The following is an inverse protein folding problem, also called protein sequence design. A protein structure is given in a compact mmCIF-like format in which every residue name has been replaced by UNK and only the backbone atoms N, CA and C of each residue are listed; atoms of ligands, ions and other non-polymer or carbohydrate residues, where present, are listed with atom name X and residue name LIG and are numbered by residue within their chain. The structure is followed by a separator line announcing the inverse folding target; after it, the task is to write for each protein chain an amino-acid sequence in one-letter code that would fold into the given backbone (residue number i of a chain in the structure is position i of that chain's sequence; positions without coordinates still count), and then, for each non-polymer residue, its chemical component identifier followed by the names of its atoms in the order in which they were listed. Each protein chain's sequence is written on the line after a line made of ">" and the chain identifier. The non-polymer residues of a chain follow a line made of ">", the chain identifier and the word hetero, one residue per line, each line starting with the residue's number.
data_IF_673686960035
#
_entry.id   IF_673686960035
#
_cell.length_a   1.000
_cell.length_b   1.000
_cell.length_c   1.000
_cell.angle_alpha   90.00
_cell.angle_beta   90.00
_cell.angle_gamma   90.00
#
_symmetry.space_group_name_H-M   'P 1'
#
loop_
_entity.id
_entity.type
_entity.pdbx_description
1 polymer ?
#
# COMPACT_ATOMS: atom_id res chain seq x y z
N UNK A 1 4.39 -13.32 1.79
CA UNK A 1 5.29 -13.97 1.35
C UNK A 1 6.30 -13.20 2.27
N UNK A 2 6.95 -13.12 3.21
CA UNK A 2 7.84 -12.94 4.30
C UNK A 2 9.18 -12.15 4.41
N UNK A 3 10.02 -12.93 5.54
CA UNK A 3 11.22 -12.34 5.75
C UNK A 3 12.00 -13.14 4.92
N UNK A 4 13.17 -12.73 3.75
CA UNK A 4 13.86 -13.64 2.98
C UNK A 4 15.28 -14.21 3.58
N UNK A 5 15.08 -15.57 3.81
CA UNK A 5 16.07 -16.55 4.39
C UNK A 5 17.19 -16.90 3.74
N UNK A 6 16.71 -17.28 2.00
CA UNK A 6 17.74 -17.79 1.01
C UNK A 6 17.10 -17.63 -0.59
N UNK A 7 17.52 -17.98 -1.44
CA UNK A 7 17.42 -17.79 -3.12
C UNK A 7 15.68 -18.63 -3.04
N UNK A 8 15.45 -19.59 -2.23
CA UNK A 8 14.36 -20.68 -2.07
C UNK A 8 13.47 -20.76 -1.32
N UNK A 9 13.68 -19.70 -0.43
CA UNK A 9 12.62 -19.80 0.83
C UNK A 9 12.88 -18.57 1.50
N UNK A 10 11.50 -18.33 1.98
CA UNK A 10 10.92 -16.79 3.41
C UNK A 10 10.35 -17.60 4.36
N UNK A 11 10.54 -16.86 5.34
CA UNK A 11 10.00 -16.96 6.26
C UNK A 11 8.58 -16.21 6.05
N UNK A 12 7.02 -17.13 6.54
CA UNK A 12 5.94 -16.22 6.27
C UNK A 12 5.49 -15.11 6.65
N UNK A 13 5.14 -14.54 6.50
CA UNK A 13 4.89 -12.97 7.48
C UNK A 13 3.01 -13.52 7.70
N UNK A 14 2.45 -12.48 9.07
CA UNK A 14 1.26 -12.99 9.03
C UNK A 14 1.06 -11.94 9.88
N UNK A 15 -0.16 -11.36 9.87
CA UNK A 15 -0.93 -10.37 10.78
C UNK A 15 -0.94 -10.96 12.30
N UNK A 16 -0.65 -10.15 13.42
CA UNK A 16 -1.07 -10.50 14.57
C UNK A 16 -0.63 -9.44 15.69
N UNK A 17 -1.15 -9.58 16.83
CA UNK A 17 -0.64 -8.27 18.06
C UNK A 17 0.14 -8.17 18.04
N UNK A 18 0.43 -6.06 18.75
CA UNK A 18 1.79 -5.82 18.64
C UNK A 18 2.78 -6.45 19.69
N UNK A 19 2.11 -7.35 20.66
CA UNK A 19 2.71 -7.52 21.57
C UNK A 19 3.33 -9.22 21.01
N UNK A 20 2.80 -9.94 20.23
CA UNK A 20 3.33 -10.77 19.58
C UNK A 20 3.97 -10.88 17.65
N UNK A 21 4.12 -10.06 17.60
CA UNK A 21 4.79 -9.32 16.50
C UNK A 21 6.41 -9.49 16.44
N UNK A 22 7.18 -9.61 15.66
CA UNK A 22 8.37 -10.03 15.66
C UNK A 22 9.16 -8.77 16.54
N UNK A 23 8.73 -7.48 16.02
CA UNK A 23 9.15 -6.59 16.69
C UNK A 23 9.31 -6.83 18.29
N UNK A 24 7.96 -6.85 18.51
CA UNK A 24 7.57 -6.59 20.36
C UNK A 24 8.18 -8.28 20.52
N UNK A 25 8.36 -9.35 20.67
CA UNK A 25 9.36 -10.38 20.77
C UNK A 25 10.45 -10.11 20.61
N UNK A 26 11.30 -9.09 19.78
CA UNK A 26 12.91 -8.78 19.74
C UNK A 26 13.29 -7.46 20.31
N UNK A 27 11.95 -6.92 21.12
CA UNK A 27 12.33 -5.89 21.80
C UNK A 27 12.83 -4.53 20.97
N UNK A 28 12.18 -4.36 19.61
CA UNK A 28 12.40 -3.63 18.79
C UNK A 28 11.53 -2.68 18.05
N UNK A 29 10.23 -2.63 19.33
CA UNK A 29 9.04 -2.00 18.99
C UNK A 29 8.64 -0.44 18.18
N UNK A 30 10.26 0.40 18.34
CA UNK A 30 9.68 1.92 17.28
C UNK A 30 9.76 1.34 16.09
N UNK A 31 9.39 1.04 15.63
CA UNK A 31 9.32 1.05 13.96
C UNK A 31 8.06 0.34 13.58
N UNK A 32 7.14 -0.37 14.10
CA UNK A 32 6.07 -0.59 13.73
C UNK A 32 4.90 -0.13 13.09
N UNK A 33 4.51 -0.75 11.90
CA UNK A 33 3.39 0.49 11.40
C UNK A 33 4.12 1.09 10.36
N UNK A 34 5.16 0.73 10.02
CA UNK A 34 6.22 1.45 8.83
C UNK A 34 6.59 0.87 8.07
N UNK A 35 6.29 0.65 6.66
CA UNK A 35 7.16 0.17 5.71
C UNK A 35 7.82 1.19 4.86
N UNK A 36 9.60 1.31 4.77
CA UNK A 36 10.56 2.11 3.93
C UNK A 36 10.96 1.39 2.66
N UNK A 37 10.63 2.33 1.56
CA UNK A 37 11.25 2.04 0.03
C UNK A 37 12.13 3.02 -0.50
N UNK A 38 12.90 2.57 -0.95
CA UNK A 38 14.07 3.35 -1.35
C UNK A 38 14.36 2.79 -2.88
N UNK A 39 13.94 3.16 -4.15
CA UNK A 39 13.89 3.31 -5.44
C UNK A 39 15.32 3.91 -5.84
N UNK A 40 15.90 3.39 -6.66
CA UNK A 40 16.90 3.42 -7.83
C UNK A 40 16.88 3.47 -8.92
N UNK A 41 16.94 4.35 -9.53
CA UNK A 41 17.14 3.98 -11.08
C UNK A 41 18.48 3.27 -11.59
N UNK A 42 17.93 2.28 -13.01
CA UNK A 42 18.80 1.30 -13.64
C UNK A 42 19.73 2.38 -14.17
N UNK A 43 21.40 2.40 -14.54
CA UNK A 43 22.61 2.85 -15.56
C UNK A 43 22.07 2.07 -16.93
N UNK A 44 21.20 2.66 -17.33
CA UNK A 44 21.09 2.51 -18.39
C UNK A 44 22.69 2.60 -19.58
N UNK A 45 23.01 1.49 -20.07
CA UNK A 45 24.49 1.96 -21.31
C UNK A 45 24.04 3.33 -22.06
N UNK A 46 24.87 3.74 -22.42
CA UNK A 46 25.07 4.59 -23.28
C UNK A 46 24.69 4.12 -24.80
N UNK A 47 23.10 5.08 -25.59
CA UNK A 47 23.22 4.58 -26.83
C UNK A 47 24.77 4.94 -27.67
N UNK A 48 24.98 3.61 -28.37
CA UNK A 48 25.97 3.24 -29.06
C UNK A 48 25.81 4.60 -30.36
N UNK A 49 26.64 5.78 -30.07
CA UNK A 49 26.88 7.17 -31.14
C UNK A 49 26.51 6.20 -32.67
N UNK A 50 25.41 6.63 -33.09
CA UNK A 50 25.03 6.39 -34.36
C UNK A 50 26.46 6.77 -35.36
N UNK A 51 26.78 6.51 -36.12
CA UNK A 51 27.92 6.54 -37.28
C UNK A 51 26.71 6.84 -38.45
N UNK A 52 27.03 8.08 -38.63
CA UNK A 52 25.73 9.15 -39.73
C UNK A 52 26.63 8.32 -40.78
N UNK A 53 25.09 7.07 -41.19
CA UNK A 53 25.28 6.55 -42.44
C UNK A 53 23.97 7.15 -42.88
N UNK A 54 24.31 7.79 -44.60
CA UNK A 54 23.10 8.02 -45.26
C UNK A 54 22.49 7.28 -45.52
N UNK A 55 21.26 7.60 -44.90
CA UNK A 55 19.55 7.04 -44.96
C UNK A 55 18.84 6.77 -46.44
N UNK A 56 18.71 5.45 -47.03
CA UNK A 56 18.11 5.25 -47.80
C UNK A 56 16.43 5.33 -47.22
N UNK A 57 15.66 5.97 -47.52
CA UNK A 57 14.25 6.10 -47.67
C UNK A 57 13.54 4.84 -48.05
N UNK A 58 12.34 4.48 -46.89
CA UNK A 58 11.81 3.24 -47.23
C UNK A 58 9.99 3.46 -46.03
N UNK A 59 9.53 4.01 -46.90
CA UNK A 59 7.89 3.30 -46.47
C UNK A 59 7.30 3.27 -45.14
N UNK A 60 6.58 4.20 -45.26
CA UNK A 60 5.18 4.30 -44.00
C UNK A 60 4.13 2.95 -43.82
N UNK A 61 3.91 2.73 -42.52
CA UNK A 61 3.14 1.97 -42.35
C UNK A 61 2.67 2.17 -40.92
N UNK A 62 1.17 3.08 -40.45
CA UNK A 62 0.80 3.52 -39.77
C UNK A 62 -0.48 2.65 -38.97
N UNK A 63 -0.33 2.09 -37.67
CA UNK A 63 -1.28 1.45 -37.19
C UNK A 63 -1.61 1.56 -35.95
N UNK A 64 -3.01 2.40 -35.95
CA UNK A 64 -3.62 3.11 -34.60
C UNK A 64 -3.81 1.68 -33.88
N UNK A 65 -3.90 2.10 -32.24
CA UNK A 65 -4.44 1.22 -31.37
C UNK A 65 -5.04 2.03 -29.98
N UNK A 66 -6.65 1.99 -30.63
CA UNK A 66 -7.25 2.40 -29.57
C UNK A 66 -7.23 1.63 -28.54
N UNK A 67 -7.48 1.91 -26.79
CA UNK A 67 -7.24 1.28 -25.58
C UNK A 67 -8.20 1.57 -25.06
N UNK A 68 -9.21 2.38 -25.10
CA UNK A 68 -10.53 2.48 -24.10
C UNK A 68 -10.96 1.30 -23.13
N UNK A 69 -10.26 1.36 -21.66
CA UNK A 69 -10.35 0.74 -20.55
C UNK A 69 -11.97 1.38 -19.91
N UNK A 70 -12.71 0.77 -19.16
CA UNK A 70 -13.91 1.09 -18.47
C UNK A 70 -13.25 0.88 -17.44
N UNK A 71 -13.24 1.68 -16.20
CA UNK A 71 -13.27 1.91 -14.73
C UNK A 71 -14.06 1.01 -14.25
N UNK A 72 -14.15 -0.10 -13.16
CA UNK A 72 -15.30 -0.65 -12.37
C UNK A 72 -15.16 -0.12 -11.39
N UNK A 73 -16.63 0.42 -10.67
CA UNK A 73 -17.31 0.94 -9.36
C UNK A 73 -17.31 -0.31 -9.02
N UNK A 74 -17.45 -0.95 -8.06
CA UNK A 74 -17.95 -1.84 -7.02
C UNK A 74 -17.95 -1.23 -5.62
N UNK A 75 -18.92 -0.50 -5.28
CA UNK A 75 -18.84 -0.53 -3.27
C UNK A 75 -20.19 -1.74 -3.13
N UNK A 76 -19.15 -2.40 -2.20
CA UNK A 76 -20.25 -3.41 -1.19
C UNK A 76 -19.98 -2.99 0.34
N UNK A 77 -20.68 -2.04 0.55
CA UNK A 77 -20.94 -2.05 2.14
C UNK A 77 -21.69 -3.28 2.66
N UNK A 78 -20.89 -4.34 3.73
CA UNK A 78 -21.68 -4.68 4.85
C UNK A 78 -20.29 -5.85 5.78
N UNK A 79 -19.42 -5.83 4.86
CA UNK A 79 -17.95 -6.90 5.18
C UNK A 79 -16.93 -6.35 5.91
N UNK A 80 -17.29 -5.30 5.85
CA UNK A 80 -16.08 -4.33 6.41
C UNK A 80 -15.67 -3.98 7.78
N UNK A 81 -17.01 -4.12 8.66
CA UNK A 81 -16.61 -4.10 9.83
C UNK A 81 -15.86 -4.96 10.60
N UNK A 82 -16.77 -6.31 10.58
CA UNK A 82 -15.71 -7.17 11.42
C UNK A 82 -14.19 -7.06 10.49
N UNK A 83 -13.92 -7.14 9.44
CA UNK A 83 -12.61 -6.91 8.61
C UNK A 83 -11.56 -5.82 9.04
N UNK A 84 -11.95 -4.79 9.33
CA UNK A 84 -11.39 -4.00 10.15
C UNK A 84 -11.20 -3.80 11.86
N UNK A 85 -12.19 -4.51 12.33
CA UNK A 85 -12.33 -4.97 13.91
C UNK A 85 -10.89 -5.72 14.13
N UNK A 86 -10.63 -6.99 13.10
CA UNK A 86 -9.93 -8.12 13.27
C UNK A 86 -8.54 -7.42 12.31
N UNK A 87 -8.48 -6.14 12.14
CA UNK A 87 -7.11 -5.97 11.45
C UNK A 87 -6.42 -4.85 12.77
N UNK A 88 -7.99 -4.23 13.24
CA UNK A 88 -7.54 -3.28 14.54
C UNK A 88 -6.98 -3.87 15.32
N UNK A 89 -6.92 -5.03 15.81
CA UNK A 89 -6.38 -6.35 16.57
C UNK A 89 -4.95 -6.64 16.16
N UNK A 90 -4.57 -6.63 14.87
CA UNK A 90 -3.18 -7.57 14.38
C UNK A 90 -2.64 -6.19 13.67
N UNK A 91 -2.06 -5.17 14.11
CA UNK A 91 -0.95 -4.04 13.87
C UNK A 91 0.35 -4.47 13.61
N UNK A 92 0.85 -5.61 14.51
CA UNK A 92 2.15 -6.19 14.17
C UNK A 92 2.21 -7.35 13.07
N UNK A 93 3.20 -7.61 12.62
CA UNK A 93 3.59 -8.77 11.69
C UNK A 93 4.35 -9.90 12.50
N UNK A 94 3.73 -11.03 12.70
CA UNK A 94 4.77 -11.75 12.97
C UNK A 94 5.28 -13.08 11.95
N UNK A 95 6.47 -13.44 12.80
CA UNK A 95 7.67 -14.63 12.09
C UNK A 95 7.34 -15.99 11.72
N UNK A 96 6.94 -16.13 10.56
CA UNK A 96 5.77 -18.03 10.18
C UNK A 96 6.82 -18.87 10.19
N UNK A 97 6.37 -19.77 9.25
CA UNK A 97 6.95 -21.01 8.81
C UNK A 97 7.82 -20.67 7.59
N UNK A 98 9.11 -21.49 7.55
CA UNK A 98 9.28 -21.57 6.08
C UNK A 98 8.42 -22.00 4.80
N UNK A 99 8.41 -21.14 3.66
CA UNK A 99 7.50 -21.54 3.04
C UNK A 99 8.99 -21.43 1.63
N UNK A 100 8.35 -22.17 -0.01
CA UNK A 100 9.40 -22.24 -1.16
C UNK A 100 8.50 -20.74 -1.88
N UNK A 101 9.62 -20.03 -2.13
CA UNK A 101 9.61 -18.92 -2.52
C UNK A 101 10.69 -18.33 -3.69
N UNK A 102 11.17 -19.52 -5.02
CA UNK A 102 12.09 -19.12 -5.84
C UNK A 102 12.50 -18.39 -5.93
N UNK A 103 13.55 -17.57 -5.95
CA UNK A 103 14.18 -16.18 -7.09
C UNK A 103 15.66 -16.60 -7.58
N UNK A 104 15.89 -15.27 -8.49
CA UNK A 104 16.89 -15.54 -8.95
C UNK A 104 17.82 -14.13 -9.71
N UNK A 105 19.00 -14.41 -9.43
CA UNK A 105 20.09 -13.01 -9.26
C UNK A 105 19.78 -12.27 -11.00
N UNK A 106 20.08 -11.19 -11.12
CA UNK A 106 19.47 -10.70 -12.60
C UNK A 106 21.24 -9.20 -11.94
N UNK A 107 21.64 -8.66 -13.29
CA UNK A 107 22.30 -7.65 -13.16
C UNK A 107 21.71 -6.45 -13.29
N UNK A 108 21.67 -5.51 -12.28
CA UNK A 108 21.37 -4.43 -12.03
C UNK A 108 22.43 -3.40 -11.85
N UNK A 109 22.55 -2.26 -12.08
CA UNK A 109 24.01 -0.91 -12.30
C UNK A 109 23.34 0.28 -11.87
N UNK A 110 22.93 1.06 -10.16
CA UNK A 110 22.41 1.87 -9.79
C UNK A 110 23.25 3.01 -10.95
N UNK A 111 22.15 3.86 -11.21
CA UNK A 111 22.52 5.05 -12.22
C UNK A 111 23.11 6.21 -11.03
N UNK A 112 23.18 6.31 -9.67
CA UNK A 112 23.57 6.93 -8.84
C UNK A 112 23.51 6.28 -7.27
N UNK A 113 24.52 6.82 -6.74
CA UNK A 113 24.89 6.27 -5.16
C UNK A 113 23.90 6.48 -4.40
N UNK A 114 23.17 7.55 -4.13
CA UNK A 114 21.62 7.82 -3.70
C UNK A 114 20.81 7.34 -4.34
N UNK A 115 19.40 6.88 -3.90
CA UNK A 115 18.22 6.24 -4.24
C UNK A 115 17.60 7.96 -4.81
N UNK A 116 16.82 7.63 -5.79
CA UNK A 116 15.96 8.32 -6.75
C UNK A 116 15.08 8.75 -6.15
N UNK A 117 14.44 7.67 -5.23
CA UNK A 117 13.02 8.02 -4.34
C UNK A 117 13.17 7.52 -3.23
N UNK A 118 12.67 7.93 -2.25
CA UNK A 118 12.18 7.33 -0.85
C UNK A 118 11.01 7.31 -0.43
N UNK A 119 10.66 6.32 -0.25
CA UNK A 119 8.62 6.46 0.18
C UNK A 119 8.66 5.77 1.76
N UNK A 120 7.95 6.70 2.40
CA UNK A 120 7.51 5.98 3.57
C UNK A 120 5.83 5.40 3.82
N UNK A 121 5.58 4.32 3.76
CA UNK A 121 4.17 4.18 3.87
C UNK A 121 3.81 3.80 5.72
N UNK A 122 3.22 4.41 6.21
CA UNK A 122 2.51 4.39 7.37
C UNK A 122 1.62 3.59 7.38
N UNK A 123 1.24 2.73 8.21
CA UNK A 123 -0.51 2.04 8.56
C UNK A 123 -0.32 1.80 9.61
N UNK A 124 -1.74 2.13 10.25
CA UNK A 124 -2.35 1.64 11.64
C UNK A 124 -3.80 1.64 11.63
N UNK A 125 -3.91 0.70 13.27
CA UNK A 125 -5.15 0.65 13.07
C UNK A 125 -6.43 1.71 12.65
N UNK A 126 -7.54 1.45 12.34
CA UNK A 126 -8.30 2.55 12.01
C UNK A 126 -9.03 2.98 13.08
N UNK A 127 -9.05 3.13 14.56
CA UNK A 127 -9.46 3.54 15.48
C UNK A 127 -7.97 4.66 15.81
N UNK A 128 -6.88 4.15 15.58
CA UNK A 128 -5.60 5.27 15.51
C UNK A 128 -5.93 6.34 14.33
N UNK A 129 -6.24 5.68 13.27
CA UNK A 129 -6.05 6.50 12.15
C UNK A 129 -7.17 7.75 12.19
N UNK A 130 -8.45 7.42 12.64
CA UNK A 130 -9.50 8.27 13.20
C UNK A 130 -8.68 9.09 14.54
N UNK A 131 -8.47 8.65 15.57
CA UNK A 131 -7.99 9.44 16.19
C UNK A 131 -7.35 10.88 16.08
N UNK A 132 -6.36 9.91 14.96
CA UNK A 132 -5.26 11.10 14.22
C UNK A 132 -5.82 12.02 13.36
N UNK A 133 -7.23 12.35 13.20
CA UNK A 133 -8.22 12.87 11.99
C UNK A 133 -7.79 12.33 10.94
N UNK A 134 -6.87 11.39 10.22
CA UNK A 134 -6.48 10.94 8.32
C UNK A 134 -7.75 10.28 8.34
N UNK A 135 -8.23 9.82 8.89
CA UNK A 135 -9.97 8.96 8.44
C UNK A 135 -10.80 10.12 9.26
N UNK A 136 -11.51 11.00 8.09
CA UNK A 136 -12.35 11.78 8.66
C UNK A 136 -13.89 10.54 9.59
N UNK A 137 -14.26 11.46 10.75
CA UNK A 137 -15.66 10.55 11.17
C UNK A 137 -16.33 10.68 10.19
N UNK A 138 -17.25 9.04 10.30
CA UNK A 138 -18.74 9.67 9.65
C UNK A 138 -19.77 10.51 9.90
N UNK A 139 -19.89 11.76 9.20
CA UNK A 139 -21.06 11.88 9.12
C UNK A 139 -22.42 12.11 10.46
N UNK A 140 -22.17 12.25 11.65
CA UNK A 140 -23.16 11.75 12.36
C UNK A 140 -24.16 13.20 11.32
N UNK A 141 -24.91 12.66 10.66
CA UNK A 141 -26.06 13.10 10.19
C UNK A 141 -27.54 13.41 11.59
N UNK A 142 -27.48 14.37 11.62
CA UNK A 142 -28.99 14.79 12.81
C UNK A 142 -30.02 14.42 12.01
N UNK A 143 -30.33 12.89 11.56
CA UNK A 143 -32.04 13.35 10.80
C UNK A 143 -32.57 13.83 11.53
N UNK A 144 -33.52 14.72 11.35
CA UNK A 144 -34.22 15.25 11.83
C UNK A 144 -35.26 14.31 12.57
N UNK A 145 -35.53 14.02 13.54
CA UNK A 145 -36.30 12.90 14.22
C UNK A 145 -37.91 13.69 14.34
N UNK A 146 -39.08 12.98 13.45
CA UNK A 146 -39.77 14.00 13.63
C UNK A 146 -41.28 14.06 14.71
N UNK A 147 -40.67 12.91 15.47
CA UNK A 147 -41.21 12.09 16.71
C UNK A 147 -40.18 11.95 18.25
N UNK A 148 -39.32 13.00 18.75
CA UNK A 148 -38.26 13.20 19.28
C UNK A 148 -38.91 12.79 20.68
N UNK A 149 -40.20 12.39 21.11
CA UNK A 149 -40.71 11.71 22.26
C UNK A 149 -41.25 12.90 22.70
N UNK A 150 -42.67 12.97 23.72
CA UNK A 150 -43.46 14.60 24.27
C UNK A 150 -44.00 15.26 23.46
N UNK A 151 -45.28 16.23 24.28
CA UNK A 151 -45.56 17.43 23.48
C UNK A 151 -44.46 18.54 23.15
N UNK A 152 -44.85 19.35 22.33
CA UNK A 152 -43.83 20.15 21.46
C UNK A 152 -43.88 21.63 22.46
N UNK A 153 -43.19 21.65 22.74
CA UNK A 153 -42.81 23.05 23.53
C UNK A 153 -43.20 24.27 22.99
N UNK A 154 -43.67 25.52 24.12
CA UNK A 154 -44.53 26.73 23.52
C UNK A 154 -43.21 27.38 22.72
N UNK A 155 -43.48 27.95 21.98
CA UNK A 155 -42.37 29.23 21.33
C UNK A 155 -41.98 29.92 22.32
N UNK A 156 -40.50 30.33 22.45
CA UNK A 156 -39.87 31.49 22.90
C UNK A 156 -40.80 32.75 22.77
N UNK A 157 -41.39 33.32 23.77
CA UNK A 157 -42.13 34.82 23.41
C UNK A 157 -40.80 35.58 23.00
#
# INVERSE_FOLDING_TARGET
>A
AGWRKSMDEVAAFYFTSLADSYAGRTDRPQNVGVIGVAAYREALPAPAAELNMPSRQAGEVGGERDGSRPAAKAAAPSRDQALNERAEQRLGTGHGERIEAPTRYTAFRRASDAPFEILTIRYDSRANLLAQGIIPPAARRSTPEPFPGGFVPDPRG
#
